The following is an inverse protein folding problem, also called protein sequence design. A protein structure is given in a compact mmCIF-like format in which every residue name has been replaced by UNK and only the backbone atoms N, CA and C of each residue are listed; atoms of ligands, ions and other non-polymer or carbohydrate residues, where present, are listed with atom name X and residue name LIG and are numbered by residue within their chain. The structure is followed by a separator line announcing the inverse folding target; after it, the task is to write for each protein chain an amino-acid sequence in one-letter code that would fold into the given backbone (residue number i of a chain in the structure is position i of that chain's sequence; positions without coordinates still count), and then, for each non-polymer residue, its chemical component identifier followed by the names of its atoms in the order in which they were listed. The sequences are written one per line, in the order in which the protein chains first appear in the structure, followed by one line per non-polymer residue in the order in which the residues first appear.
data_IF_756824487385
#
_entry.id   IF_756824487385
#
_cell.length_a   1.000
_cell.length_b   1.000
_cell.length_c   1.000
_cell.angle_alpha   90.00
_cell.angle_beta   90.00
_cell.angle_gamma   90.00
#
_symmetry.space_group_name_H-M   'P 1'
#
loop_
_entity.id
_entity.type
_entity.pdbx_description
1 polymer ?
#
# COMPACT_ATOMS: atom_id res chain seq x y z
N UNK A 1 35.77 17.66 1.88
CA UNK A 1 34.45 17.54 1.68
C UNK A 1 33.96 17.36 0.44
N UNK A 2 33.49 16.39 -0.07
CA UNK A 2 32.81 15.88 -1.47
C UNK A 2 31.77 15.44 -1.06
N UNK A 3 30.10 15.77 -2.00
CA UNK A 3 29.18 15.67 -1.93
C UNK A 3 27.94 15.09 -1.27
N UNK A 4 27.47 16.04 -0.65
CA UNK A 4 26.14 15.70 -0.08
C UNK A 4 24.79 15.72 -1.35
N UNK A 5 25.18 15.50 -2.58
CA UNK A 5 24.07 15.60 -3.05
C UNK A 5 23.75 14.51 -4.23
N UNK A 6 24.20 13.54 -4.08
CA UNK A 6 23.89 12.04 -4.53
C UNK A 6 22.77 11.93 -3.84
N UNK A 7 22.16 11.86 -2.68
CA UNK A 7 21.51 11.43 -1.92
C UNK A 7 19.52 11.85 -2.53
N UNK A 8 19.36 12.82 -3.08
CA UNK A 8 17.64 13.61 -3.55
C UNK A 8 18.21 12.79 -4.69
N UNK A 9 19.28 13.26 -5.64
CA UNK A 9 18.63 12.44 -7.26
C UNK A 9 18.52 11.25 -6.96
N UNK A 10 19.29 10.37 -6.30
CA UNK A 10 19.01 8.55 -6.57
C UNK A 10 17.64 8.05 -5.63
N UNK A 11 17.59 8.68 -5.20
CA UNK A 11 15.62 8.76 -4.17
C UNK A 11 14.77 9.02 -5.66
N UNK A 12 15.41 10.06 -6.16
CA UNK A 12 14.11 10.79 -7.31
C UNK A 12 13.87 9.70 -8.54
N UNK A 13 15.35 9.39 -9.03
CA UNK A 13 15.50 8.54 -10.09
C UNK A 13 14.84 7.13 -9.60
N UNK A 14 15.15 6.41 -8.42
CA UNK A 14 14.63 5.41 -8.32
C UNK A 14 12.68 5.16 -7.63
N UNK A 15 12.31 6.83 -7.50
CA UNK A 15 11.08 6.80 -7.68
C UNK A 15 10.28 7.14 -8.97
N UNK A 16 11.12 7.95 -9.89
CA UNK A 16 10.50 7.84 -11.36
C UNK A 16 10.80 6.14 -12.01
N UNK A 17 11.51 5.61 -11.70
CA UNK A 17 11.77 4.04 -11.99
C UNK A 17 10.55 3.06 -11.48
N UNK A 18 10.21 3.18 -10.37
CA UNK A 18 9.31 2.56 -9.67
C UNK A 18 7.58 2.99 -10.04
N UNK A 19 7.53 4.56 -10.24
CA UNK A 19 6.51 5.20 -11.38
C UNK A 19 6.17 4.38 -12.77
N UNK A 20 6.96 4.46 -13.48
CA UNK A 20 7.48 3.90 -14.41
C UNK A 20 7.20 2.81 -15.06
N UNK A 21 7.84 1.78 -13.84
CA UNK A 21 7.62 0.14 -13.64
C UNK A 21 6.49 -0.13 -13.27
N UNK A 22 5.76 0.49 -11.78
CA UNK A 22 4.47 0.25 -11.34
C UNK A 22 3.35 0.51 -12.66
N UNK A 23 3.13 1.64 -13.36
CA UNK A 23 2.26 2.01 -14.38
C UNK A 23 2.45 1.13 -15.32
N UNK A 24 3.25 0.70 -16.22
CA UNK A 24 3.86 -0.03 -17.25
C UNK A 24 3.18 -1.62 -16.34
N UNK A 25 3.30 -2.18 -14.83
CA UNK A 25 2.67 -3.03 -14.62
C UNK A 25 0.92 -3.00 -14.35
N UNK A 26 0.69 -2.02 -14.16
CA UNK A 26 -0.72 -1.91 -13.61
C UNK A 26 -1.60 -1.97 -15.27
N UNK A 27 -0.82 -0.79 -16.15
CA UNK A 27 -1.68 -0.87 -17.62
C UNK A 27 -1.49 -2.72 -18.22
N UNK A 28 -0.02 -3.63 -17.90
CA UNK A 28 -0.58 -4.85 -18.58
C UNK A 28 -1.55 -5.86 -17.42
N UNK A 29 -1.41 -5.38 -16.55
CA UNK A 29 -2.72 -5.96 -15.48
C UNK A 29 -4.13 -5.71 -16.30
N UNK A 30 -4.59 -4.32 -16.02
CA UNK A 30 -5.54 -4.03 -17.21
C UNK A 30 -6.17 -4.22 -18.60
N UNK A 31 -4.82 -5.09 -19.31
CA UNK A 31 -5.10 -5.09 -20.50
C UNK A 31 -5.62 -6.74 -20.84
N UNK A 32 -5.46 -7.65 -19.48
CA UNK A 32 -5.82 -8.57 -20.20
C UNK A 32 -6.18 -9.55 -18.77
N UNK A 33 -7.29 -10.47 -18.78
CA UNK A 33 -7.40 -10.94 -17.61
C UNK A 33 -6.77 -12.11 -17.23
N UNK A 34 -6.03 -12.88 -18.20
CA UNK A 34 -4.94 -13.91 -18.44
C UNK A 34 -3.30 -13.34 -17.91
N UNK A 35 -3.00 -12.34 -18.53
CA UNK A 35 -2.03 -11.17 -17.92
C UNK A 35 -2.13 -10.65 -16.40
N UNK A 36 -3.35 -10.18 -15.92
CA UNK A 36 -3.62 -10.06 -14.53
C UNK A 36 -3.34 -11.66 -13.74
N UNK A 37 -3.87 -12.70 -14.05
CA UNK A 37 -3.57 -14.16 -13.21
C UNK A 37 -1.77 -14.23 -13.50
N UNK A 38 -1.48 -14.00 -14.47
CA UNK A 38 0.14 -14.18 -14.81
C UNK A 38 0.84 -13.53 -13.84
N UNK A 39 0.46 -12.02 -14.13
CA UNK A 39 1.22 -11.19 -12.99
C UNK A 39 0.90 -10.72 -11.67
N UNK A 40 -0.19 -11.09 -11.22
CA UNK A 40 -0.53 -11.15 -9.70
C UNK A 40 -0.61 -12.12 -8.86
N UNK A 41 -0.53 -13.44 -9.32
CA UNK A 41 -0.86 -14.67 -8.71
C UNK A 41 0.69 -15.34 -8.83
N UNK A 42 0.67 -16.19 -10.20
CA UNK A 42 1.22 -17.06 -10.84
C UNK A 42 2.90 -16.81 -10.98
N UNK A 43 3.23 -15.47 -10.98
CA UNK A 43 4.49 -15.02 -10.72
C UNK A 43 4.98 -14.76 -9.54
N UNK A 44 4.22 -14.47 -8.48
CA UNK A 44 4.54 -14.57 -7.12
C UNK A 44 4.68 -15.84 -6.26
N UNK A 45 3.79 -16.95 -6.96
CA UNK A 45 4.48 -18.43 -6.73
C UNK A 45 5.33 -18.78 -7.47
N UNK A 46 5.48 -18.90 -8.48
CA UNK A 46 6.82 -18.92 -9.61
C UNK A 46 7.79 -18.60 -8.84
N UNK A 47 7.81 -17.49 -8.37
CA UNK A 47 9.24 -16.49 -7.70
C UNK A 47 9.50 -16.61 -6.27
N UNK A 48 8.63 -16.76 -5.49
CA UNK A 48 8.64 -17.79 -3.91
C UNK A 48 9.51 -18.15 -3.35
N UNK A 49 10.55 -18.72 -4.30
CA UNK A 49 11.68 -19.52 -3.53
C UNK A 49 12.76 -18.16 -3.82
N UNK A 50 12.90 -17.21 -4.66
CA UNK A 50 13.65 -16.26 -4.09
C UNK A 50 13.95 -15.23 -3.41
N UNK A 51 11.67 -15.06 -2.20
CA UNK A 51 12.25 -14.17 -1.21
C UNK A 51 12.79 -14.90 0.09
N UNK A 52 13.76 -13.95 0.30
CA UNK A 52 14.60 -13.82 1.09
C UNK A 52 13.97 -13.56 2.49
N UNK A 53 14.75 -13.89 3.72
CA UNK A 53 14.50 -14.10 5.11
C UNK A 53 14.77 -12.44 5.46
N UNK A 54 13.92 -11.19 5.61
CA UNK A 54 13.68 -10.15 6.38
C UNK A 54 13.44 -10.04 7.34
N UNK A 55 13.87 -9.03 7.88
CA UNK A 55 12.93 -8.37 9.12
C UNK A 55 11.54 -8.05 8.65
N UNK A 56 10.80 -8.83 9.28
CA UNK A 56 9.45 -8.43 9.63
C UNK A 56 9.06 -9.44 8.28
N UNK A 57 9.55 -10.53 7.70
CA UNK A 57 9.11 -11.46 6.96
C UNK A 57 7.73 -12.19 7.48
N UNK A 58 7.37 -12.35 8.30
CA UNK A 58 5.64 -12.65 8.60
C UNK A 58 5.07 -11.80 8.53
N UNK A 59 4.86 -10.25 9.17
CA UNK A 59 4.39 -9.76 8.62
C UNK A 59 3.74 -9.56 7.14
N UNK A 60 5.33 -9.23 6.54
CA UNK A 60 4.96 -9.07 4.72
C UNK A 60 4.29 -10.14 4.12
N UNK A 61 4.90 -11.53 4.25
CA UNK A 61 3.88 -12.57 4.19
C UNK A 61 2.54 -12.56 4.55
N UNK A 62 1.91 -12.43 5.28
CA UNK A 62 0.71 -12.08 6.01
C UNK A 62 0.09 -11.13 4.98
N UNK A 63 0.13 -10.16 4.72
CA UNK A 63 -0.18 -9.14 3.49
C UNK A 63 0.11 -9.38 2.38
N UNK A 64 0.72 -9.93 2.02
CA UNK A 64 1.16 -10.49 0.67
C UNK A 64 0.03 -11.82 0.40
N UNK A 65 0.17 -12.47 1.58
CA UNK A 65 -1.23 -13.58 1.21
C UNK A 65 -2.63 -12.69 0.99
N UNK A 66 -2.88 -11.80 2.03
CA UNK A 66 -4.17 -11.14 2.11
C UNK A 66 -4.22 -10.37 0.39
N UNK A 67 -3.15 -10.03 0.17
CA UNK A 67 -3.62 -9.34 -1.46
C UNK A 67 -3.42 -10.00 -2.45
N UNK A 68 -2.21 -11.28 -2.65
CA UNK A 68 -2.97 -12.03 -3.56
C UNK A 68 -4.27 -12.90 -3.36
N UNK A 69 -4.68 -13.14 -2.16
CA UNK A 69 -6.30 -13.77 -1.99
C UNK A 69 -7.17 -12.45 -2.66
N UNK A 70 -6.85 -11.00 -2.64
CA UNK A 70 -7.65 -10.09 -2.90
C UNK A 70 -7.42 -9.78 -4.60
N UNK A 71 -6.59 -10.29 -5.52
CA UNK A 71 -6.11 -10.31 -6.85
C UNK A 71 -6.52 -11.23 -7.25
N UNK A 72 -6.94 -13.15 -6.03
CA UNK A 72 -7.85 -14.09 -6.41
C UNK A 72 -9.17 -13.59 -6.80
N UNK A 73 -9.88 -12.71 -5.76
CA UNK A 73 -10.91 -12.81 -6.03
C UNK A 73 -11.78 -11.62 -7.09
N UNK A 74 -10.80 -10.63 -7.33
CA UNK A 74 -10.73 -10.07 -8.61
C UNK A 74 -10.76 -10.46 -9.64
N UNK A 75 -9.61 -11.70 -10.00
CA UNK A 75 -9.73 -12.52 -10.86
C UNK A 75 -10.75 -13.42 -10.90
N UNK A 76 -11.55 -14.13 -10.15
CA UNK A 76 -12.50 -14.61 -10.04
C UNK A 76 -14.28 -14.10 -10.68
N UNK A 77 -14.27 -12.52 -10.24
CA UNK A 77 -14.99 -11.94 -10.74
C UNK A 77 -15.34 -11.54 -11.95
N UNK A 78 -13.76 -11.21 -12.46
CA UNK A 78 -13.93 -10.49 -14.08
C UNK A 78 -13.52 -11.91 -15.28
N UNK A 79 -13.32 -12.80 -14.67
CA UNK A 79 -13.57 -14.59 -15.33
C UNK A 79 -15.00 -14.63 -15.47
N UNK A 80 -16.24 -14.23 -14.37
CA UNK A 80 -17.03 -14.61 -14.00
C UNK A 80 -17.57 -16.20 -13.66
N UNK A 81 -16.31 -16.59 -12.82
CA UNK A 81 -16.50 -17.68 -11.77
C UNK A 81 -17.07 -17.70 -10.63
N UNK A 82 -17.02 -16.65 -9.96
CA UNK A 82 -17.95 -16.26 -8.88
C UNK A 82 -19.00 -15.06 -9.39
N UNK A 83 -20.21 -15.26 -8.83
CA UNK A 83 -20.86 -14.07 -8.94
C UNK A 83 -20.51 -12.86 -8.04
N UNK A 84 -20.38 -11.74 -8.81
CA UNK A 84 -19.77 -10.33 -8.35
C UNK A 84 -20.96 -10.33 -6.74
N UNK A 85 -21.98 -11.13 -6.59
CA UNK A 85 -22.66 -10.88 -4.80
C UNK A 85 -21.70 -11.68 -4.02
N UNK A 86 -20.95 -12.90 -4.34
CA UNK A 86 -19.78 -13.45 -3.09
C UNK A 86 -18.65 -13.02 -3.64
N UNK A 87 -18.25 -11.86 -4.35
CA UNK A 87 -17.00 -11.03 -4.79
C UNK A 87 -16.58 -10.23 -3.75
N UNK A 88 -17.81 -9.37 -3.61
CA UNK A 88 -18.17 -8.40 -2.77
C UNK A 88 -18.18 -8.73 -1.19
N UNK A 89 -18.67 -9.71 -0.74
CA UNK A 89 -18.82 -10.72 0.65
C UNK A 89 -17.31 -11.23 0.58
N UNK A 90 -16.46 -11.45 -0.31
CA UNK A 90 -15.15 -12.04 0.05
C UNK A 90 -14.00 -10.34 0.01
N UNK A 91 -14.25 -9.15 -0.91
CA UNK A 91 -14.01 -7.72 -0.92
C UNK A 91 -14.13 -7.56 1.07
N UNK A 92 -15.04 -7.44 1.75
CA UNK A 92 -15.77 -6.64 2.65
C UNK A 92 -14.63 -7.78 3.75
N UNK A 93 -14.45 -8.98 3.31
CA UNK A 93 -13.62 -9.96 4.28
C UNK A 93 -12.02 -9.40 4.34
N UNK A 94 -11.69 -9.13 2.81
CA UNK A 94 -10.43 -8.44 2.43
C UNK A 94 -10.14 -7.55 3.87
N UNK A 95 -10.68 -6.43 3.70
CA UNK A 95 -10.89 -5.29 4.10
C UNK A 95 -11.00 -5.40 5.75
N UNK A 96 -11.63 -6.09 6.33
CA UNK A 96 -11.72 -6.27 7.11
C UNK A 96 -10.60 -7.39 7.99
N UNK A 97 -10.50 -8.50 7.27
CA UNK A 97 -8.45 -8.59 7.84
C UNK A 97 -7.69 -8.28 7.74
N UNK A 98 -7.55 -7.16 6.91
CA UNK A 98 -6.11 -6.08 6.81
C UNK A 98 -6.67 -5.31 7.58
N UNK A 99 -7.55 -4.46 7.80
CA UNK A 99 -7.91 -3.69 9.11
C UNK A 99 -7.82 -4.06 10.28
N UNK A 100 -8.17 -5.00 10.42
CA UNK A 100 -7.92 -5.92 12.01
C UNK A 100 -6.23 -6.36 11.91
N UNK A 101 -5.66 -6.86 11.08
CA UNK A 101 -4.39 -6.81 10.98
C UNK A 101 -3.30 -6.03 11.18
N UNK A 102 -3.62 -4.96 10.79
CA UNK A 102 -2.59 -3.25 11.07
C UNK A 102 -3.21 -3.27 12.45
N UNK A 103 -4.69 -3.25 12.98
CA UNK A 103 -4.97 -2.63 14.60
C UNK A 103 -3.99 -3.76 15.69
N UNK A 104 -3.88 -4.90 14.74
CA UNK A 104 -3.47 -5.90 16.20
C UNK A 104 -1.71 -5.83 16.08
N UNK A 105 -1.40 -5.42 15.01
CA UNK A 105 0.21 -5.54 14.70
C UNK A 105 0.34 -4.39 15.74
N UNK A 106 -0.15 -2.78 15.42
CA UNK A 106 -0.28 -1.80 16.09
C UNK A 106 0.07 -2.00 17.28
N UNK A 107 -1.28 -2.57 18.45
CA UNK A 107 -1.12 -2.92 19.05
C UNK A 107 -0.63 -3.55 19.73
N UNK A 108 0.36 -4.60 19.29
CA UNK A 108 1.35 -5.27 19.58
C UNK A 108 2.53 -4.73 19.79
N UNK A 109 2.61 -3.82 19.32
CA UNK A 109 4.05 -2.71 18.78
C UNK A 109 3.77 -1.46 20.02
N UNK A 110 2.74 -1.56 20.96
CA UNK A 110 2.20 -0.20 21.43
C UNK A 110 2.15 1.17 20.67
N UNK A 111 1.92 0.90 19.31
CA UNK A 111 2.24 2.17 18.61
C UNK A 111 0.71 3.05 19.02
N UNK A 112 0.16 3.22 19.72
CA UNK A 112 -1.13 4.00 20.24
C UNK A 112 -2.04 4.62 18.95
N UNK A 113 -1.01 5.79 19.06
CA UNK A 113 -1.48 6.98 17.89
C UNK A 113 -1.76 6.34 16.50
N UNK A 114 -0.58 5.31 15.54
CA UNK A 114 -1.06 4.70 14.77
C UNK A 114 -2.23 4.02 14.47
N UNK A 115 -2.60 3.24 15.67
CA UNK A 115 -3.79 2.52 15.88
C UNK A 115 -5.04 3.00 15.38
N UNK A 116 -5.19 4.31 16.30
CA UNK A 116 -6.28 5.20 15.88
C UNK A 116 -6.21 5.87 14.61
N UNK A 117 -5.41 5.96 13.87
CA UNK A 117 -5.13 6.13 12.33
C UNK A 117 -5.71 5.13 11.71
N UNK A 118 -5.24 3.93 11.96
CA UNK A 118 -5.88 2.75 11.61
C UNK A 118 -7.35 2.35 11.74
N UNK A 119 -7.88 2.31 12.54
CA UNK A 119 -9.21 2.36 12.99
C UNK A 119 -10.31 3.55 12.36
N UNK A 120 -9.80 4.73 12.34
CA UNK A 120 -10.39 5.70 11.65
C UNK A 120 -10.28 5.86 10.18
N UNK A 121 -9.23 4.73 9.30
CA UNK A 121 -9.38 4.62 7.69
C UNK A 121 -9.92 3.47 7.83
N UNK A 122 -10.05 2.33 8.59
CA UNK A 122 -10.85 1.02 8.84
C UNK A 122 -13.19 1.40 8.48
N UNK A 123 -13.03 2.59 9.56
CA UNK A 123 -14.81 3.11 9.62
C UNK A 123 -14.49 3.94 8.99
N UNK A 124 -13.86 4.35 7.74
CA UNK A 124 -13.71 5.39 6.77
C UNK A 124 -14.00 4.40 5.40
N UNK A 125 -13.12 3.12 5.13
CA UNK A 125 -13.45 2.34 4.73
C UNK A 125 -14.51 1.20 4.33
N UNK A 126 -15.36 1.34 6.23
CA UNK A 126 -16.61 0.50 6.12
C UNK A 126 -17.61 1.40 5.77
N UNK A 127 -17.81 3.24 5.90
CA UNK A 127 -18.88 3.98 5.66
C UNK A 127 -18.58 3.93 4.27
N UNK A 128 -17.71 3.96 3.24
CA UNK A 128 -17.63 3.52 1.82
C UNK A 128 -18.11 2.32 1.65
N UNK A 129 -18.02 0.89 1.95
CA UNK A 129 -18.69 -0.29 1.58
C UNK A 129 -19.96 -0.17 1.81
N UNK A 130 -20.27 0.54 2.83
CA UNK A 130 -21.78 0.65 3.37
C UNK A 130 -22.67 1.65 2.68
N UNK A 131 -21.96 2.54 1.57
CA UNK A 131 -22.85 3.65 0.89
C UNK A 131 -22.67 3.25 -0.33
N UNK A 132 -21.60 2.19 -0.56
CA UNK A 132 -21.40 1.61 -2.15
C UNK A 132 -22.48 0.66 -2.58
N UNK A 133 -22.13 0.43 -4.08
CA UNK A 133 -23.05 -0.21 -4.90
C UNK A 133 -22.52 -1.78 -4.90
N UNK A 134 -23.13 -2.52 -5.68
CA UNK A 134 -22.61 -3.93 -6.07
C UNK A 134 -21.12 -3.46 -7.11
N UNK A 135 -19.63 -4.41 -6.82
CA UNK A 135 -18.66 -4.03 -8.19
C UNK A 135 -18.93 -4.06 -9.31
N UNK A 136 -18.93 -3.26 -9.69
CA UNK A 136 -19.14 -3.21 -11.06
C UNK A 136 -18.06 -3.82 -12.38
N UNK A 137 -17.95 -4.82 -12.85
CA UNK A 137 -16.76 -5.16 -14.14
C UNK A 137 -17.01 -4.27 -15.75
N UNK A 138 -16.18 -3.21 -15.71
CA UNK A 138 -15.90 -2.21 -16.67
C UNK A 138 -15.61 -3.19 -17.91
N UNK A 139 -14.94 -4.38 -17.71
CA UNK A 139 -14.32 -5.41 -18.98
C UNK A 139 -12.91 -5.53 -18.85
N UNK A 140 -12.64 -6.44 -19.51
CA UNK A 140 -11.04 -6.60 -19.77
C UNK A 140 -9.59 -6.15 -18.87
N UNK A 141 -10.61 -6.56 -17.55
CA UNK A 141 -9.70 -6.64 -16.57
C UNK A 141 -9.65 -5.26 -15.19
N UNK A 142 -10.39 -4.32 -15.91
CA UNK A 142 -10.92 -3.34 -15.29
C UNK A 142 -12.05 -3.89 -14.05
N UNK A 143 -12.21 -3.12 -13.07
CA UNK A 143 -13.02 -3.52 -11.96
C UNK A 143 -13.40 -2.03 -11.17
N UNK A 144 -14.91 -1.86 -10.78
CA UNK A 144 -15.09 -0.48 -9.70
C UNK A 144 -15.18 -0.72 -8.71
N UNK A 145 -14.74 -1.47 -7.76
CA UNK A 145 -14.92 -2.08 -6.49
C UNK A 145 -16.33 -1.39 -5.82
N UNK A 146 -16.98 -1.98 -5.31
CA UNK A 146 -18.64 -1.99 -4.89
C UNK A 146 -19.29 -0.25 -5.64
N UNK A 147 -18.89 -0.61 -6.83
CA UNK A 147 -20.00 0.24 -7.94
C UNK A 147 -19.31 1.84 -7.88
N UNK A 148 -18.72 2.58 -6.98
CA UNK A 148 -18.23 3.52 -6.53
C UNK A 148 -16.84 4.10 -6.58
N UNK A 149 -16.71 5.32 -7.13
CA UNK A 149 -15.36 5.80 -7.13
C UNK A 149 -15.19 6.20 -5.77
N UNK A 150 -13.93 5.94 -5.20
CA UNK A 150 -13.63 6.02 -3.85
C UNK A 150 -13.23 7.55 -3.56
N UNK A 151 -13.90 8.11 -2.36
CA UNK A 151 -14.25 9.53 -1.80
C UNK A 151 -12.70 9.86 -1.69
N UNK A 152 -12.77 11.32 -2.19
CA UNK A 152 -10.97 12.05 -1.58
C UNK A 152 -10.90 11.95 -0.22
N UNK A 153 -11.97 12.25 0.85
CA UNK A 153 -11.46 11.93 1.82
C UNK A 153 -10.94 10.67 2.45
N UNK A 154 -11.38 9.62 1.79
CA UNK A 154 -10.77 7.82 1.88
C UNK A 154 -9.40 8.19 1.16
N UNK A 155 -9.19 8.97 0.23
CA UNK A 155 -7.94 8.69 0.04
C UNK A 155 -6.81 9.82 0.37
N UNK A 156 -7.66 10.65 1.16
CA UNK A 156 -6.45 11.27 1.66
C UNK A 156 -6.28 10.61 3.28
N UNK A 157 -7.37 10.43 4.20
CA UNK A 157 -7.07 9.08 5.14
C UNK A 157 -5.97 8.31 4.46
N UNK A 158 -6.23 7.35 3.87
CA UNK A 158 -5.23 6.57 3.52
C UNK A 158 -4.13 7.57 3.49
N UNK A 159 -3.95 8.15 2.40
CA UNK A 159 -2.23 8.60 2.25
C UNK A 159 -1.89 9.39 3.45
N UNK A 160 -2.63 9.89 4.54
CA UNK A 160 -2.04 10.41 6.05
C UNK A 160 -1.13 8.67 6.85
N UNK A 161 -2.39 7.82 6.81
CA UNK A 161 -2.13 6.56 7.21
C UNK A 161 -0.79 5.76 6.60
N UNK A 162 -0.56 5.81 5.21
CA UNK A 162 0.86 5.42 4.37
C UNK A 162 1.65 6.30 5.17
N UNK A 163 1.38 7.59 5.12
CA UNK A 163 2.82 8.12 5.91
C UNK A 163 2.97 7.73 7.47
N UNK A 164 2.15 8.00 7.94
CA UNK A 164 2.49 7.19 9.44
C UNK A 164 2.87 5.50 9.27
N UNK A 165 2.75 5.01 8.53
CA UNK A 165 2.98 3.42 8.34
C UNK A 165 4.91 3.59 8.12
N UNK A 166 4.92 4.64 7.14
CA UNK A 166 6.06 4.49 6.40
C UNK A 166 7.16 5.12 6.96
N UNK A 167 7.20 6.21 7.84
CA UNK A 167 7.84 7.44 8.39
C UNK A 167 8.24 6.98 10.25
N UNK A 168 6.69 6.39 10.75
CA UNK A 168 7.06 6.29 12.05
C UNK A 168 6.67 5.02 12.46
N UNK A 169 5.73 4.19 12.22
CA UNK A 169 5.85 2.86 12.29
C UNK A 169 7.56 1.75 11.56
N UNK A 170 7.33 2.57 10.38
CA UNK A 170 9.02 1.59 9.95
C UNK A 170 10.08 2.36 9.74
N UNK A 171 10.55 3.83 11.08
CA UNK A 171 11.29 4.53 11.07
C UNK A 171 12.50 2.97 11.41
N UNK A 172 12.94 2.08 11.91
CA UNK A 172 13.61 1.20 11.90
C UNK A 172 14.33 1.07 10.55
N UNK A 173 13.53 0.52 9.71
CA UNK A 173 14.36 0.72 7.90
C UNK A 173 15.08 2.13 7.79
N UNK A 174 14.74 3.27 7.92
CA UNK A 174 15.33 4.48 7.89
C UNK A 174 16.88 4.04 8.43
N UNK A 175 17.89 4.48 7.68
CA UNK A 175 17.46 5.52 6.80
C UNK A 175 17.43 5.47 4.60
N UNK A 176 17.14 4.16 4.82
CA UNK A 176 16.94 3.43 3.29
C UNK A 176 15.21 4.19 2.86
N UNK A 177 15.28 4.55 1.92
CA UNK A 177 14.40 4.97 1.25
C UNK A 177 13.49 4.25 0.20
N UNK A 178 14.10 3.35 -0.07
CA UNK A 178 13.56 2.36 -1.37
C UNK A 178 11.92 1.83 -0.71
N UNK A 179 12.11 1.08 -0.01
CA UNK A 179 10.82 0.72 1.02
C UNK A 179 9.42 1.92 0.96
N UNK A 180 10.07 3.40 0.84
CA UNK A 180 9.33 4.45 1.09
C UNK A 180 8.83 4.87 -0.59
N UNK A 181 9.71 5.09 -0.82
CA UNK A 181 9.46 4.72 -2.21
C UNK A 181 8.23 4.32 -3.07
N UNK A 182 8.72 3.19 -3.16
CA UNK A 182 7.81 2.03 -3.78
C UNK A 182 6.74 1.91 -3.24
N UNK A 183 5.99 2.23 -2.02
CA UNK A 183 4.82 2.59 -1.34
C UNK A 183 4.11 3.74 -1.78
N UNK A 184 4.90 5.29 -1.52
CA UNK A 184 4.85 6.37 -1.99
C UNK A 184 3.96 6.00 -4.09
N UNK A 185 5.22 5.64 -4.71
CA UNK A 185 4.82 5.12 -6.03
C UNK A 185 4.02 4.40 -6.34
N UNK A 186 3.49 3.84 -5.49
CA UNK A 186 2.11 2.45 -5.98
C UNK A 186 0.91 3.39 -5.08
N UNK A 187 0.87 4.31 -4.20
CA UNK A 187 -0.13 5.40 -4.11
C UNK A 187 -0.37 6.03 -5.19
N UNK A 188 0.81 7.08 -5.75
CA UNK A 188 0.04 7.78 -7.00
C UNK A 188 0.12 7.39 -8.19
N UNK A 189 0.15 6.14 -8.71
CA UNK A 189 -0.61 5.26 -9.66
C UNK A 189 -2.15 5.03 -9.32
N UNK A 190 -2.37 4.65 -7.87
CA UNK A 190 -3.44 4.96 -7.63
C UNK A 190 -4.73 5.98 -7.45
N UNK A 191 -3.57 7.27 -7.24
CA UNK A 191 -4.48 8.49 -7.29
C UNK A 191 -5.22 8.72 -8.39
N UNK A 192 -4.14 8.81 -9.46
CA UNK A 192 -4.71 8.47 -10.78
C UNK A 192 -5.44 7.35 -11.35
N UNK A 193 -5.68 6.38 -11.01
CA UNK A 193 -6.72 5.08 -11.65
C UNK A 193 -7.84 5.25 -10.83
N UNK A 194 -8.81 5.43 -11.95
CA UNK A 194 -10.60 4.66 -11.55
C UNK A 194 -10.45 4.12 -10.22
N UNK A 195 -9.99 2.84 -10.34
CA UNK A 195 -9.97 1.94 -8.76
C UNK A 195 -8.88 2.59 -7.96
N UNK A 196 -9.06 3.38 -7.44
CA UNK A 196 -7.76 3.48 -6.11
C UNK A 196 -7.55 2.36 -5.36
N UNK A 197 -8.17 1.55 -4.59
CA UNK A 197 -8.01 0.19 -4.21
C UNK A 197 -7.57 -0.87 -4.87
N UNK A 198 -7.87 -1.53 -5.82
CA UNK A 198 -7.67 -2.71 -6.54
C UNK A 198 -6.08 -1.90 -7.50
N UNK A 199 -5.69 -0.98 -7.95
CA UNK A 199 -4.92 -0.01 -8.27
C UNK A 199 -3.74 -0.32 -7.34
N UNK A 200 -4.16 0.66 -6.05
CA UNK A 200 -3.19 0.18 -4.89
C UNK A 200 -2.43 -1.10 -4.45
N UNK A 201 -3.35 -2.17 -4.17
CA UNK A 201 -3.40 -3.44 -4.13
C UNK A 201 -2.57 -4.38 -4.87
N UNK A 202 -3.07 -3.92 -6.63
CA UNK A 202 -2.24 -5.01 -7.35
C UNK A 202 -0.72 -4.34 -7.29
N UNK A 203 -0.67 -3.44 -7.52
CA UNK A 203 0.94 -2.20 -7.67
C UNK A 203 1.69 -2.46 -6.26
N UNK A 204 0.90 -2.48 -4.95
CA UNK A 204 1.49 -3.09 -3.78
C UNK A 204 2.43 -3.84 -3.62
N UNK A 205 1.40 -5.20 -3.73
CA UNK A 205 1.64 -6.37 -3.69
C UNK A 205 2.56 -7.03 -4.48
N UNK A 206 2.94 -6.51 -5.74
CA UNK A 206 4.06 -6.48 -6.49
C UNK A 206 4.98 -6.09 -6.38
N UNK A 207 5.12 -4.74 -5.96
CA UNK A 207 6.61 -4.36 -5.42
C UNK A 207 6.83 -5.00 -3.95
N UNK A 208 6.09 -5.10 -3.33
CA UNK A 208 6.39 -5.58 -1.91
C UNK A 208 7.46 -6.82 -2.04
N UNK A 209 6.53 -8.22 -2.95
CA UNK A 209 7.61 -8.97 -3.69
C UNK A 209 8.53 -8.86 -4.12
N UNK A 210 8.80 -7.78 -4.80
CA UNK A 210 9.99 -7.42 -5.76
C UNK A 210 10.99 -6.90 -4.60
N UNK A 211 10.51 -6.14 -3.40
CA UNK A 211 11.25 -5.90 -2.35
C UNK A 211 11.87 -7.42 -1.36
N UNK A 212 10.76 -8.65 -1.33
CA UNK A 212 11.48 -9.72 -0.51
C UNK A 212 12.44 -10.17 -1.67
N UNK A 213 12.44 -10.10 -3.04
CA UNK A 213 13.11 -10.97 -3.71
C UNK A 213 14.12 -10.54 -3.63
N UNK A 214 14.82 -9.14 -3.42
CA UNK A 214 15.62 -8.21 -4.16
C UNK A 214 16.64 -7.63 -2.66
N UNK A 215 15.56 -7.69 -1.48
CA UNK A 215 15.79 -7.26 -0.08
C UNK A 215 16.19 -5.92 -0.18
N UNK A 216 15.56 -4.95 -1.00
CA UNK A 216 15.19 -3.24 -1.30
C UNK A 216 16.15 -2.73 0.34
N UNK A 217 15.43 -3.29 1.19
CA UNK A 217 15.67 -2.56 2.55
C UNK A 217 16.85 -2.70 3.01
N UNK A 218 18.07 -3.29 2.44
CA UNK A 218 18.89 -3.67 2.58
C UNK A 218 19.98 -2.14 2.67
N UNK A 219 20.97 -1.44 3.68
CA UNK A 219 21.54 -0.64 3.03
C UNK A 219 22.83 -0.68 1.76
N UNK A 220 22.80 -2.10 1.70
CA UNK A 220 24.06 -1.95 0.63
C UNK A 220 23.61 -2.28 -0.85
N UNK A 221 21.93 -2.78 -0.80
CA UNK A 221 21.49 -2.65 -2.32
C UNK A 221 21.12 -1.23 -3.13
N UNK A 222 21.97 -2.14 -4.22
CA UNK A 222 22.00 -0.69 -5.37
C UNK A 222 23.13 0.11 -4.57
N UNK A 223 23.93 -0.07 -3.42
CA UNK A 223 25.06 0.77 -3.32
C UNK A 223 24.94 1.64 -1.76
N UNK A 224 25.80 1.85 -1.37
CA UNK A 224 25.44 2.16 0.42
C UNK A 224 24.62 3.52 0.62
N UNK A 225 24.65 4.51 -0.43
CA UNK A 225 24.43 5.92 -0.23
C UNK A 225 23.50 6.00 -1.82
N UNK A 226 22.45 4.86 -1.72
CA UNK A 226 21.73 4.66 -2.75
C UNK A 226 20.38 4.68 -1.97
N UNK A 227 19.40 5.63 -2.54
CA UNK A 227 18.17 6.34 -1.90
C UNK A 227 18.29 6.24 -0.44
N UNK A 228 19.04 6.75 -0.24
CA UNK A 228 19.32 7.18 1.55
C UNK A 228 19.31 8.61 2.18
N UNK A 229 18.05 8.50 3.00
CA UNK A 229 18.18 9.95 3.60
C UNK A 229 18.43 10.10 5.01
N UNK A 230 20.09 10.44 5.27
CA UNK A 230 20.42 10.17 6.81
C UNK A 230 19.38 11.44 7.81
N UNK A 231 19.49 12.67 6.88
CA UNK A 231 18.57 13.82 7.55
C UNK A 231 17.44 13.85 7.63
N UNK A 232 17.00 12.83 7.02
CA UNK A 232 14.94 12.42 7.66
C UNK A 232 15.19 11.59 8.69
N UNK A 233 16.10 10.55 8.26
CA UNK A 233 16.27 9.18 9.26
C UNK A 233 16.52 9.53 10.90
N UNK A 234 17.43 10.98 10.47
CA UNK A 234 17.75 11.79 11.88
C UNK A 234 16.83 12.62 12.55
N UNK A 235 16.10 13.12 11.70
CA UNK A 235 15.05 13.82 12.29
C UNK A 235 14.02 13.17 12.82
N UNK A 236 13.45 11.95 11.75
CA UNK A 236 12.36 11.49 12.62
C UNK A 236 12.28 10.22 13.62
N UNK A 237 13.70 10.08 13.44
CA UNK A 237 14.15 9.27 15.65
C UNK A 237 14.39 10.20 16.03
N UNK A 238 13.66 11.53 16.02
CA UNK A 238 13.96 11.90 17.10
C UNK A 238 11.98 11.69 18.11
N UNK A 239 12.29 11.09 19.53
CA UNK A 239 11.16 10.59 19.80
C UNK A 239 10.00 12.09 20.11
N UNK A 240 10.65 13.36 19.61
CA UNK A 240 9.08 14.49 19.91
C UNK A 240 8.74 14.96 18.73
N UNK A 241 9.77 14.60 17.52
CA UNK A 241 9.38 14.71 16.33
C UNK A 241 8.45 13.71 15.94
N UNK A 242 8.47 12.36 15.70
CA UNK A 242 7.96 11.55 15.66
C UNK A 242 6.30 11.35 16.77
N UNK A 243 6.26 11.79 17.42
CA UNK A 243 4.88 12.34 18.78
C UNK A 243 4.34 13.26 17.87
N UNK A 244 4.89 14.55 17.77
CA UNK A 244 4.21 15.73 17.05
C UNK A 244 3.62 15.57 16.02
N UNK A 245 4.61 14.49 14.86
CA UNK A 245 4.31 14.44 13.60
C UNK A 245 2.68 13.32 13.76
N UNK A 246 2.64 12.11 14.29
CA UNK A 246 1.33 11.09 14.25
C UNK A 246 0.53 11.84 15.43
N UNK A 247 0.75 13.35 16.10
CA UNK A 247 -0.56 13.75 16.47
C UNK A 247 -1.00 15.07 15.37
N UNK A 248 -0.33 15.22 14.80
CA UNK A 248 -0.70 16.02 13.20
C UNK A 248 -2.13 15.02 12.89
N UNK A 249 -0.89 13.81 12.15
CA UNK A 249 -1.24 13.01 11.27
C UNK A 249 -2.77 12.92 11.77
N UNK A 250 -2.99 12.24 12.69
CA UNK A 250 -4.30 12.01 13.41
C UNK A 250 -5.28 12.63 13.44
N UNK A 251 -4.68 14.23 14.06
CA UNK A 251 -5.68 15.51 14.01
C UNK A 251 -6.42 15.81 12.26
N UNK A 252 -5.54 15.60 11.54
CA UNK A 252 -5.80 15.42 9.98
C UNK A 252 -7.05 14.60 9.57
N UNK A 253 -6.36 13.16 10.04
CA UNK A 253 -7.07 12.57 9.59
C UNK A 253 -8.74 11.97 10.56
N UNK A 254 -8.95 12.33 11.55
CA UNK A 254 -10.35 12.51 12.62
C UNK A 254 -11.09 13.81 11.72
N UNK A 255 -10.32 15.06 11.48
CA UNK A 255 -11.23 16.09 10.85
C UNK A 255 -11.39 16.00 9.25
N UNK A 256 -10.85 15.35 8.84
CA UNK A 256 -11.18 14.72 7.09
C UNK A 256 -12.45 13.60 7.33
N UNK A 257 -11.96 12.74 8.42
CA UNK A 257 -13.66 11.87 8.62
C UNK A 257 -14.56 12.42 8.90
N UNK A 258 -14.54 13.32 9.94
CA UNK A 258 -15.98 14.26 10.28
C UNK A 258 -16.26 14.79 9.15
N UNK A 259 -15.76 15.44 8.79
CA UNK A 259 -16.04 16.06 7.16
C UNK A 259 -16.98 15.41 6.55
N UNK A 260 -16.78 14.02 6.48
CA UNK A 260 -17.61 13.00 5.42
C UNK A 260 -18.75 13.35 5.63
N UNK A 261 -19.16 13.61 7.41
CA UNK A 261 -20.83 13.92 7.53
C UNK A 261 -21.39 14.75 7.24
N UNK A 262 -20.54 16.49 6.91
CA UNK A 262 -20.79 17.71 6.79
C UNK A 262 -20.88 17.67 5.42
N UNK A 263 -21.12 17.14 4.30
CA UNK A 263 -21.16 17.42 2.89
C UNK A 263 -22.18 16.27 2.28
#
# INVERSE_FOLDING_TARGET
MKSSVYSPLSSGLFLLICLVYGSGFYLLVQSSIWLALALTLVLPVLFWPLTKPVENASEIKRILGLEMGFNLLCFMAVSQWLSVEYVDKGLVMFFVLQSVGFVLVQLKKQAYLSMFISMVLAATIAYWVYTGEQTLLLGEGKILLFGEVVPWQLKVIYGFWLIQLLLVEYRAVLPKLTLAICHIASFMIAMGAEDFFHARIVTACHLLFLSLCFDFKRLDWGGKDFAVSNRLSSFIQLPIISKSLSGLLLGVVVITYLGIFFM
#
